data_IF_585997367001
#
_entry.id   IF_585997367001
#
_cell.length_a   1.000
_cell.length_b   1.000
_cell.length_c   1.000
_cell.angle_alpha   90.00
_cell.angle_beta   90.00
_cell.angle_gamma   90.00
#
_symmetry.space_group_name_H-M   'P 1'
#
loop_
_entity.id
_entity.type
_entity.pdbx_description
1 polymer ?
#
# COMPACT_ATOMS: atom_id res chain seq x y z
N UNK A 1 -19.84 -10.82 25.30
CA UNK A 1 -19.19 -9.68 25.02
C UNK A 1 -18.57 -9.42 26.62
N UNK A 2 -17.13 -9.95 27.05
CA UNK A 2 -16.44 -9.51 28.44
C UNK A 2 -15.52 -8.66 27.94
N UNK A 3 -15.46 -7.60 28.28
CA UNK A 3 -14.66 -6.05 28.85
C UNK A 3 -14.25 -5.52 30.29
N UNK A 4 -13.53 -5.96 31.07
CA UNK A 4 -12.65 -5.46 32.17
C UNK A 4 -11.13 -4.87 32.26
N UNK A 5 -11.02 -3.75 32.67
CA UNK A 5 -9.52 -2.74 32.99
C UNK A 5 -9.22 -3.57 33.84
N UNK A 6 -7.46 -3.97 33.85
CA UNK A 6 -6.73 -4.56 35.04
C UNK A 6 -6.14 -3.56 35.53
N UNK A 7 -6.26 -3.36 36.72
CA UNK A 7 -5.00 -2.45 37.59
C UNK A 7 -3.68 -3.57 37.77
N UNK A 8 -2.88 -2.75 37.34
CA UNK A 8 -1.68 -3.53 37.28
C UNK A 8 -0.74 -3.77 38.60
N UNK A 9 -0.14 -4.83 39.39
CA UNK A 9 0.30 -4.67 40.65
C UNK A 9 1.68 -3.33 40.75
N UNK A 10 2.15 -3.30 39.61
CA UNK A 10 3.74 -2.63 39.67
C UNK A 10 2.86 -1.10 39.68
N UNK A 11 3.75 0.01 39.90
CA UNK A 11 3.18 1.74 39.42
C UNK A 11 3.69 1.76 38.00
N UNK A 12 2.81 2.74 37.12
CA UNK A 12 2.30 2.57 36.14
C UNK A 12 3.45 4.14 35.84
N UNK A 13 3.96 4.01 34.50
CA UNK A 13 5.19 4.97 34.64
C UNK A 13 4.58 5.58 33.36
N UNK A 14 4.03 4.93 31.94
CA UNK A 14 3.52 5.53 31.12
C UNK A 14 1.98 4.65 30.70
N UNK A 15 1.12 5.21 30.72
CA UNK A 15 -0.37 4.47 29.98
C UNK A 15 -0.25 4.28 28.58
N UNK A 16 0.40 4.74 27.93
CA UNK A 16 0.40 4.99 26.18
C UNK A 16 -1.08 5.25 25.83
N UNK A 17 -1.91 5.77 26.57
CA UNK A 17 -2.80 6.57 26.09
C UNK A 17 -3.25 6.74 24.15
N UNK A 18 -2.08 6.95 23.80
CA UNK A 18 -2.32 7.12 22.19
C UNK A 18 -2.25 5.93 21.58
N UNK A 19 -2.09 4.62 22.33
CA UNK A 19 -2.04 3.09 21.44
C UNK A 19 -3.07 2.73 22.67
N UNK A 20 -3.41 2.61 23.50
CA UNK A 20 -4.13 1.89 24.32
C UNK A 20 -5.55 2.60 24.77
N UNK A 21 -5.95 3.75 24.48
CA UNK A 21 -6.72 4.38 25.09
C UNK A 21 -7.24 4.94 26.33
N UNK A 22 -6.09 4.28 27.17
CA UNK A 22 -5.98 3.70 28.83
C UNK A 22 -5.69 5.50 29.05
N UNK A 23 -6.30 5.71 30.55
CA UNK A 23 -6.24 7.03 30.95
C UNK A 23 -5.56 7.05 32.46
N UNK A 24 -5.17 7.08 33.21
CA UNK A 24 -4.93 7.21 34.56
C UNK A 24 -6.85 7.24 35.65
N UNK A 25 -7.37 8.22 35.43
CA UNK A 25 -8.67 8.23 35.69
C UNK A 25 -9.70 7.07 34.95
N UNK A 26 -9.47 6.28 34.20
CA UNK A 26 -9.74 5.12 34.37
C UNK A 26 -9.78 3.87 34.86
N UNK A 27 -8.14 3.94 35.29
CA UNK A 27 -7.73 3.09 36.58
C UNK A 27 -7.83 3.45 38.18
N UNK A 28 -8.14 4.76 38.19
CA UNK A 28 -7.93 5.13 39.82
C UNK A 28 -9.23 4.24 40.27
N UNK A 29 -10.03 3.68 39.94
CA UNK A 29 -11.44 3.38 40.48
C UNK A 29 -11.18 1.55 40.30
N UNK A 30 -10.43 1.15 38.94
CA UNK A 30 -10.30 -0.33 39.24
C UNK A 30 -9.82 -1.11 39.87
N UNK A 31 -10.51 -1.77 40.46
CA UNK A 31 -9.77 -3.55 41.53
C UNK A 31 -9.30 -4.15 40.80
N UNK A 32 -9.96 -4.47 39.93
CA UNK A 32 -9.60 -5.60 39.72
C UNK A 32 -7.98 -6.53 39.25
N UNK A 33 -7.72 -7.71 39.44
CA UNK A 33 -6.18 -8.28 39.21
C UNK A 33 -6.35 -9.22 38.00
N UNK A 34 -5.29 -9.11 37.60
CA UNK A 34 -5.18 -10.07 36.53
C UNK A 34 -5.51 -11.48 37.29
N UNK A 35 -4.75 -11.97 38.21
CA UNK A 35 -6.02 -13.41 38.54
C UNK A 35 -6.99 -13.24 38.84
N UNK A 36 -8.22 -12.40 38.34
CA UNK A 36 -9.20 -12.26 38.62
C UNK A 36 -9.86 -12.52 37.00
N UNK A 37 -9.16 -11.80 35.84
CA UNK A 37 -9.50 -11.98 34.73
C UNK A 37 -8.76 -12.90 33.96
N UNK A 38 -8.32 -14.06 34.89
CA UNK A 38 -7.74 -15.14 34.53
C UNK A 38 -8.51 -16.23 35.05
N UNK A 39 -9.22 -16.39 36.02
CA UNK A 39 -10.47 -16.83 36.77
C UNK A 39 -11.66 -17.04 35.55
N UNK A 40 -11.90 -15.62 35.42
CA UNK A 40 -13.17 -15.22 34.67
C UNK A 40 -13.04 -15.92 33.37
N UNK A 41 -11.82 -15.85 32.29
CA UNK A 41 -11.53 -16.68 31.20
C UNK A 41 -11.74 -18.02 31.52
N UNK A 42 -11.05 -18.85 32.31
CA UNK A 42 -10.94 -20.02 32.89
C UNK A 42 -12.78 -20.84 32.56
N UNK A 43 -13.33 -19.73 33.48
CA UNK A 43 -14.74 -20.11 33.73
C UNK A 43 -15.73 -19.53 32.64
N UNK A 44 -15.38 -18.72 32.06
CA UNK A 44 -16.42 -18.29 30.32
C UNK A 44 -15.96 -18.88 29.48
N UNK A 45 -14.80 -19.34 28.88
CA UNK A 45 -14.22 -20.65 27.95
C UNK A 45 -14.34 -21.85 28.07
N UNK A 46 -15.45 -22.73 27.24
CA UNK A 46 -15.15 -23.65 26.98
C UNK A 46 -14.03 -24.88 27.12
N UNK A 47 -13.78 -26.06 27.15
CA UNK A 47 -11.88 -26.26 27.07
C UNK A 47 -11.53 -26.55 25.95
N UNK A 48 -12.89 -26.76 24.98
CA UNK A 48 -12.01 -26.53 23.14
C UNK A 48 -12.70 -25.25 23.08
N UNK A 49 -12.41 -23.90 23.08
CA UNK A 49 -12.31 -23.05 22.76
C UNK A 49 -11.71 -22.49 21.80
N UNK A 50 -11.90 -21.82 20.86
CA UNK A 50 -10.69 -21.41 19.71
C UNK A 50 -10.32 -20.27 19.91
N UNK A 51 -9.22 -19.73 20.51
CA UNK A 51 -9.23 -18.06 20.60
C UNK A 51 -8.65 -18.00 19.04
N UNK A 52 -9.30 -16.76 18.75
CA UNK A 52 -9.39 -15.78 17.69
C UNK A 52 -8.74 -14.10 18.02
N UNK A 53 -7.79 -13.95 17.31
CA UNK A 53 -7.16 -12.63 17.42
C UNK A 53 -6.06 -12.20 16.57
N UNK A 54 -4.96 -11.05 16.53
CA UNK A 54 -4.41 -10.40 16.28
C UNK A 54 -3.29 -10.61 17.01
N UNK A 55 -1.87 -11.60 16.38
CA UNK A 55 -1.01 -11.48 17.42
C UNK A 55 -0.80 -11.94 18.82
N UNK A 56 -1.55 -12.51 19.39
CA UNK A 56 -1.96 -13.08 20.35
C UNK A 56 -1.31 -13.63 21.43
N UNK A 57 -0.18 -13.86 20.30
CA UNK A 57 1.53 -14.00 21.75
C UNK A 57 1.43 -12.60 22.55
N UNK A 58 1.38 -11.76 21.79
CA UNK A 58 1.91 -10.63 23.19
C UNK A 58 0.31 -10.28 24.02
N UNK A 59 -0.53 -11.09 23.48
CA UNK A 59 -1.50 -10.83 24.28
C UNK A 59 -2.27 -11.95 25.59
N UNK A 60 -1.41 -13.15 25.11
CA UNK A 60 -1.24 -14.36 26.11
C UNK A 60 -0.12 -14.45 27.06
N UNK A 61 0.66 -13.66 26.51
CA UNK A 61 2.02 -13.24 27.38
C UNK A 61 1.59 -12.12 28.71
N UNK A 62 0.78 -11.36 28.49
CA UNK A 62 0.75 -10.19 29.21
C UNK A 62 -0.57 -10.92 30.10
N UNK A 63 -1.36 -11.36 29.73
CA UNK A 63 -2.57 -12.43 30.70
C UNK A 63 -1.51 -13.56 31.34
N UNK A 64 -0.56 -14.12 30.84
CA UNK A 64 0.15 -14.84 31.70
C UNK A 64 -0.29 -16.23 31.57
N UNK A 65 -0.75 -16.18 30.20
CA UNK A 65 -1.81 -17.61 30.04
C UNK A 65 -1.31 -18.40 28.79
N UNK A 66 -1.53 -19.92 28.92
CA UNK A 66 -1.51 -20.64 27.97
C UNK A 66 -2.23 -21.29 27.16
N UNK A 67 -2.56 -20.95 25.84
CA UNK A 67 -4.04 -21.38 25.19
C UNK A 67 -3.96 -22.73 23.92
N UNK A 68 -3.79 -23.59 24.07
CA UNK A 68 -3.61 -24.55 23.07
C UNK A 68 -4.26 -24.47 21.38
N UNK A 69 -5.81 -23.78 21.25
CA UNK A 69 -6.48 -23.63 20.15
C UNK A 69 -6.13 -21.82 20.15
N UNK A 70 -5.16 -21.49 18.66
CA UNK A 70 -5.28 -20.47 18.88
C UNK A 70 -4.92 -20.31 17.10
N UNK A 71 -6.18 -19.92 16.85
CA UNK A 71 -6.49 -18.40 15.54
C UNK A 71 -5.58 -17.40 15.40
N UNK A 72 -4.67 -16.94 14.70
CA UNK A 72 -3.61 -16.07 14.79
C UNK A 72 -4.04 -15.09 13.48
N UNK A 73 -4.46 -14.16 13.24
CA UNK A 73 -4.79 -13.50 11.93
C UNK A 73 -3.31 -12.95 11.49
N UNK A 74 -2.27 -12.92 12.30
CA UNK A 74 -1.04 -12.00 11.84
C UNK A 74 -0.15 -13.51 11.19
N UNK A 75 -0.89 -14.68 11.30
CA UNK A 75 0.12 -16.08 10.91
C UNK A 75 -0.95 -16.13 9.91
N UNK A 76 -2.50 -16.61 9.95
CA UNK A 76 -2.68 -17.06 8.51
C UNK A 76 -2.99 -16.16 7.23
N UNK A 77 -2.37 -14.66 7.61
CA UNK A 77 -2.48 -13.87 6.33
C UNK A 77 -0.65 -13.26 6.14
N UNK A 78 -0.61 -13.57 4.78
CA UNK A 78 0.75 -13.70 4.80
C UNK A 78 0.84 -12.56 3.26
N UNK A 79 0.26 -11.06 3.39
CA UNK A 79 0.25 -10.41 1.97
C UNK A 79 1.83 -10.22 1.63
N UNK A 80 3.38 -10.31 2.38
CA UNK A 80 4.24 -9.62 1.63
C UNK A 80 4.85 -10.62 1.01
N UNK A 81 4.32 -12.16 1.32
CA UNK A 81 5.16 -13.46 0.74
C UNK A 81 6.57 -13.38 2.04
N UNK A 82 6.80 -12.71 2.85
CA UNK A 82 7.43 -13.15 3.85
C UNK A 82 6.83 -14.03 4.99
N UNK A 83 7.48 -14.72 5.61
CA UNK A 83 7.11 -16.07 6.74
C UNK A 83 7.30 -15.29 7.85
N UNK A 84 8.90 -14.51 7.78
CA UNK A 84 8.96 -13.70 9.29
C UNK A 84 8.37 -12.43 9.65
N UNK A 85 7.29 -11.64 8.69
CA UNK A 85 6.93 -10.43 8.81
C UNK A 85 5.55 -10.38 8.92
N UNK A 86 4.86 -9.79 10.24
CA UNK A 86 3.23 -9.76 10.07
C UNK A 86 3.16 -8.68 9.55
N UNK A 87 1.78 -8.67 9.11
CA UNK A 87 0.88 -7.61 8.41
C UNK A 87 0.22 -6.96 9.59
N UNK A 88 -0.12 -6.28 9.14
CA UNK A 88 -0.86 -4.98 10.10
C UNK A 88 -2.10 -5.60 10.42
N UNK A 89 -3.31 -5.54 11.38
CA UNK A 89 -4.26 -5.16 11.08
C UNK A 89 -4.98 -4.77 10.75
N UNK A 90 -4.53 -3.43 10.77
CA UNK A 90 -5.52 -2.27 9.85
C UNK A 90 -5.02 -2.30 8.60
N UNK A 91 -3.83 -2.96 7.95
CA UNK A 91 -3.79 -3.11 6.57
C UNK A 91 -4.52 -4.18 6.15
N UNK A 92 -4.65 -5.04 6.61
CA UNK A 92 -5.74 -6.46 6.34
C UNK A 92 -7.11 -6.13 6.19
N UNK A 93 -7.61 -5.53 7.13
CA UNK A 93 -9.09 -5.07 7.39
C UNK A 93 -9.44 -4.47 6.07
N UNK A 94 -8.35 -3.18 5.60
CA UNK A 94 -8.58 -2.12 4.60
C UNK A 94 -8.56 -2.99 3.26
N UNK A 95 -7.71 -3.75 3.23
CA UNK A 95 -7.58 -4.51 2.02
C UNK A 95 -8.27 -5.81 1.71
N UNK A 96 -9.24 -6.35 2.67
CA UNK A 96 -9.35 -7.44 2.65
C UNK A 96 -11.10 -7.55 3.25
N UNK A 97 -11.12 -6.64 4.16
CA UNK A 97 -12.94 -6.09 4.27
C UNK A 97 -13.09 -5.00 3.94
N UNK A 98 -12.39 -4.33 3.23
CA UNK A 98 -12.92 -2.37 3.28
C UNK A 98 -13.36 -1.97 3.73
N UNK A 99 -12.45 -1.86 4.82
CA UNK A 99 -12.85 -1.06 6.51
C UNK A 99 -11.67 -0.06 6.93
N UNK A 100 -12.03 0.84 7.49
CA UNK A 100 -10.84 0.95 7.66
C UNK A 100 -11.36 1.45 9.59
N UNK A 101 -9.95 0.74 10.20
CA UNK A 101 -10.24 0.72 11.54
C UNK A 101 -9.13 1.22 11.91
N UNK A 102 -9.17 1.72 13.68
CA UNK A 102 -8.28 2.23 14.22
C UNK A 102 -7.84 3.47 13.92
N UNK A 103 -8.87 4.48 13.22
CA UNK A 103 -8.47 5.68 12.87
C UNK A 103 -8.55 7.14 13.61
N UNK A 104 -9.10 6.49 14.82
CA UNK A 104 -9.22 7.36 15.83
C UNK A 104 -8.05 7.92 16.64
N UNK A 105 -7.70 9.12 16.84
CA UNK A 105 -6.47 9.60 17.35
C UNK A 105 -6.68 9.65 18.92
N UNK A 106 -7.69 8.89 19.69
CA UNK A 106 -8.22 8.63 21.03
C UNK A 106 -7.19 7.12 21.46
N UNK A 107 -6.73 6.78 20.50
CA UNK A 107 -6.44 5.31 20.57
C UNK A 107 -6.69 3.81 20.47
N UNK A 108 -6.47 2.93 20.53
CA UNK A 108 -7.21 1.72 19.99
C UNK A 108 -8.00 1.57 20.63
N UNK A 109 -9.47 0.88 20.53
CA UNK A 109 -10.31 0.05 20.41
C UNK A 109 -10.48 -1.52 20.89
N UNK A 110 -9.90 -2.27 22.18
CA UNK A 110 -9.80 -3.42 21.80
C UNK A 110 -10.92 -4.45 21.35
N UNK A 111 -12.30 -3.35 21.89
CA UNK A 111 -13.49 -4.21 21.07
C UNK A 111 -13.40 -4.51 19.67
N UNK A 112 -12.96 -2.84 19.24
CA UNK A 112 -13.06 -2.95 17.24
C UNK A 112 -12.08 -4.14 17.08
N UNK A 113 -11.04 -4.15 17.26
CA UNK A 113 -9.44 -4.67 17.11
C UNK A 113 -10.20 -6.47 17.59
N UNK A 114 -10.99 -7.00 18.51
CA UNK A 114 -11.04 -8.28 18.29
C UNK A 114 -12.59 -8.77 17.74
N UNK A 115 -13.09 -7.88 16.97
CA UNK A 115 -14.49 -7.85 15.97
C UNK A 115 -13.96 -7.85 14.85
N UNK A 116 -12.64 -7.13 14.54
CA UNK A 116 -12.04 -6.92 12.79
C UNK A 116 -10.77 -8.44 12.81
N UNK A 117 -10.45 -8.50 13.58
CA UNK A 117 -9.70 -9.79 14.04
C UNK A 117 -10.84 -11.16 13.52
N UNK A 118 -11.89 -11.39 14.49
CA UNK A 118 -12.85 -12.19 14.11
C UNK A 118 -13.35 -12.26 12.47
N UNK A 119 -13.48 -10.87 12.31
CA UNK A 119 -14.02 -11.16 10.61
C UNK A 119 -12.65 -11.96 9.86
N UNK A 120 -11.57 -11.07 9.86
CA UNK A 120 -10.82 -11.47 9.13
C UNK A 120 -10.57 -13.17 9.22
N UNK A 121 -10.77 -14.14 10.26
CA UNK A 121 -10.63 -15.29 10.33
C UNK A 121 -11.90 -16.23 10.12
N UNK A 122 -13.26 -15.49 9.92
CA UNK A 122 -14.28 -15.72 9.36
C UNK A 122 -14.24 -15.78 7.52
N UNK A 123 -13.80 -14.81 7.33
CA UNK A 123 -13.39 -14.40 5.83
C UNK A 123 -12.13 -15.69 5.30
N UNK A 124 -11.32 -15.86 6.36
CA UNK A 124 -10.22 -16.87 5.47
C UNK A 124 -10.88 -18.43 5.46
N UNK A 125 -12.00 -18.74 6.81
CA UNK A 125 -12.58 -19.77 6.71
C UNK A 125 -13.61 -20.27 5.61
N UNK A 126 -14.33 -19.05 5.03
CA UNK A 126 -15.51 -18.76 4.07
C UNK A 126 -14.27 -19.13 2.79
N UNK A 127 -13.35 -18.71 2.28
CA UNK A 127 -12.15 -18.83 1.35
C UNK A 127 -11.28 -20.13 1.12
N UNK A 128 -10.58 -20.39 0.49
CA UNK A 128 -9.24 -21.29 0.18
C UNK A 128 -8.15 -21.12 1.32
N UNK A 129 -7.34 -22.40 1.58
CA UNK A 129 -6.41 -21.84 2.44
C UNK A 129 -5.47 -21.10 2.46
N UNK A 130 -5.17 -20.84 0.84
CA UNK A 130 -4.25 -20.45 -0.14
C UNK A 130 -4.67 -19.07 0.03
N UNK A 131 -6.03 -18.42 0.14
CA UNK A 131 -6.43 -17.24 0.26
C UNK A 131 -5.82 -15.89 1.45
N UNK A 132 -5.33 -14.91 0.81
CA UNK A 132 -4.71 -14.08 1.73
C UNK A 132 -2.64 -14.26 2.05
N UNK A 133 -2.47 -15.50 1.74
CA UNK A 133 -1.05 -16.07 2.07
C UNK A 133 -0.47 -16.05 0.13
N UNK A 134 0.45 -15.09 0.19
CA UNK A 134 1.29 -14.70 -1.12
C UNK A 134 2.11 -15.92 -1.58
N UNK A 135 2.49 -16.66 0.16
CA UNK A 135 3.67 -17.59 -0.06
C UNK A 135 3.10 -18.85 -0.93
N UNK A 136 1.74 -18.91 0.00
CA UNK A 136 0.84 -20.37 -0.76
C UNK A 136 0.28 -20.23 -2.38
N UNK A 137 -0.39 -18.68 -2.52
CA UNK A 137 -1.16 -18.63 -3.90
C UNK A 137 0.19 -18.82 -5.09
N UNK A 138 1.24 -18.83 -4.50
CA UNK A 138 2.77 -18.51 -5.38
C UNK A 138 2.98 -17.35 -6.09
N UNK A 139 3.99 -16.44 -5.80
CA UNK A 139 4.05 -15.45 -5.95
C UNK A 139 3.42 -14.42 -7.05
N UNK A 140 2.89 -15.24 -7.92
CA UNK A 140 2.20 -14.61 -10.00
C UNK A 140 0.91 -15.04 -9.62
N UNK A 141 -0.11 -16.01 -8.48
CA UNK A 141 -1.56 -15.68 -8.81
C UNK A 141 -1.32 -14.56 -7.72
N UNK A 142 -0.64 -14.63 -6.88
CA UNK A 142 -0.64 -13.63 -5.15
C UNK A 142 -0.78 -11.80 -5.93
N UNK A 143 0.24 -11.29 -6.84
CA UNK A 143 0.12 -10.53 -7.87
C UNK A 143 -1.26 -10.27 -8.36
N UNK A 144 -1.25 -11.43 -9.43
CA UNK A 144 -2.61 -10.93 -10.22
C UNK A 144 -3.81 -11.11 -9.52
N UNK A 145 -4.00 -11.56 -8.43
CA UNK A 145 -5.20 -10.86 -7.56
C UNK A 145 -5.29 -9.94 -6.86
N UNK A 146 -4.21 -9.17 -6.50
CA UNK A 146 -3.49 -8.32 -5.61
C UNK A 146 -3.00 -6.90 -6.14
N UNK A 147 -3.28 -7.18 -7.61
CA UNK A 147 -3.28 -6.19 -8.91
C UNK A 147 -4.26 -5.90 -9.48
N UNK A 148 -5.06 -7.20 -9.64
CA UNK A 148 -6.43 -6.85 -10.21
C UNK A 148 -7.33 -5.67 -8.79
N UNK A 149 -7.18 -6.17 -7.56
CA UNK A 149 -7.56 -5.09 -6.54
C UNK A 149 -7.01 -3.72 -6.34
N UNK A 150 -5.61 -4.20 -6.56
CA UNK A 150 -5.10 -2.36 -6.82
C UNK A 150 -4.93 -1.21 -7.70
N UNK A 151 -4.98 -2.14 -9.45
CA UNK A 151 -5.31 -1.64 -10.26
C UNK A 151 -7.08 -0.07 -10.71
N UNK A 152 -7.74 -0.64 -9.55
CA UNK A 152 -8.76 0.12 -9.50
C UNK A 152 -8.69 1.27 -9.10
N UNK A 153 -7.70 1.24 -7.64
CA UNK A 153 -7.66 2.21 -7.10
C UNK A 153 -6.50 3.42 -7.19
N UNK A 154 -5.56 2.69 -7.33
CA UNK A 154 -3.91 2.94 -7.25
C UNK A 154 -3.92 4.17 -8.55
N UNK A 155 -3.95 4.03 -10.22
CA UNK A 155 -4.03 4.62 -11.01
C UNK A 155 -4.70 6.09 -10.88
N UNK A 156 -5.80 6.39 -9.81
CA UNK A 156 -6.28 7.13 -9.68
C UNK A 156 -5.51 7.64 -8.82
N UNK A 157 -4.82 7.02 -7.66
CA UNK A 157 -4.27 8.20 -6.10
C UNK A 157 -2.69 8.80 -7.41
N UNK A 158 -2.03 7.97 -8.36
CA UNK A 158 -0.96 8.74 -8.45
C UNK A 158 -1.59 10.36 -8.92
N UNK A 159 -2.09 10.08 -10.02
CA UNK A 159 -2.98 11.44 -10.71
C UNK A 159 -3.86 12.05 -9.61
N UNK A 160 -4.48 11.95 -8.66
CA UNK A 160 -4.92 12.93 -7.74
C UNK A 160 -3.79 13.17 -6.58
N UNK A 161 -2.66 12.53 -6.48
CA UNK A 161 -1.80 13.04 -5.67
C UNK A 161 -1.38 14.37 -6.49
N UNK A 162 -0.36 14.14 -7.98
CA UNK A 162 -0.01 14.80 -8.70
C UNK A 162 -1.20 16.20 -8.85
N UNK A 163 -2.46 15.92 -9.18
CA UNK A 163 -3.43 17.29 -9.11
C UNK A 163 -4.08 18.41 -7.87
N UNK A 164 -4.07 17.97 -7.15
CA UNK A 164 -3.72 18.62 -5.61
C UNK A 164 -3.39 20.19 -5.99
N UNK A 165 -2.41 20.66 -6.53
CA UNK A 165 -1.78 21.85 -7.31
C UNK A 165 -1.38 21.78 -8.08
N UNK A 166 -0.36 20.78 -9.08
CA UNK A 166 0.13 20.66 -9.99
C UNK A 166 0.15 20.32 -11.11
N UNK A 167 0.75 20.76 -12.58
CA UNK A 167 0.51 20.61 -13.90
C UNK A 167 0.85 19.57 -14.12
N UNK A 168 0.27 17.98 -14.80
CA UNK A 168 0.98 16.66 -14.84
C UNK A 168 0.42 16.59 -16.67
N UNK A 169 1.00 16.15 -17.25
CA UNK A 169 1.08 15.69 -18.43
C UNK A 169 1.56 14.55 -18.81
N UNK A 170 0.38 13.49 -19.82
CA UNK A 170 1.00 12.30 -20.36
C UNK A 170 0.89 12.31 -21.33
N UNK A 171 1.88 12.06 -22.45
CA UNK A 171 2.11 11.90 -23.78
C UNK A 171 2.04 10.06 -24.32
N UNK A 172 1.62 9.22 -25.15
CA UNK A 172 1.50 8.32 -25.45
C UNK A 172 0.58 8.03 -26.89
N UNK A 173 1.10 7.04 -27.02
CA UNK A 173 -0.08 6.62 -28.37
C UNK A 173 -1.62 6.51 -27.83
N UNK A 174 -2.25 6.33 -29.34
CA UNK A 174 -3.71 6.85 -28.70
C UNK A 174 -4.88 5.81 -28.14
N UNK A 175 -3.90 4.35 -28.34
CA UNK A 175 -4.13 3.28 -27.86
C UNK A 175 -3.96 3.23 -26.13
N UNK A 176 -2.68 3.99 -26.07
CA UNK A 176 -2.50 3.98 -24.41
C UNK A 176 -3.23 5.34 -23.80
N UNK A 177 -3.16 6.07 -24.61
CA UNK A 177 -4.04 7.19 -23.94
C UNK A 177 -5.72 6.95 -23.72
N UNK A 178 -5.80 6.27 -24.12
CA UNK A 178 -7.56 5.95 -24.39
C UNK A 178 -7.77 5.02 -22.90
N UNK A 179 -6.69 4.04 -22.67
CA UNK A 179 -6.75 3.27 -21.45
C UNK A 179 -6.49 4.29 -19.98
N UNK A 180 -5.47 5.48 -19.86
CA UNK A 180 -5.24 6.57 -19.50
C UNK A 180 -6.59 7.37 -19.07
N UNK A 181 -7.26 7.60 -19.89
CA UNK A 181 -8.76 8.42 -19.93
C UNK A 181 -9.70 7.68 -19.16
N UNK A 182 -9.27 6.17 -19.23
CA UNK A 182 -10.66 5.22 -18.92
C UNK A 182 -10.42 5.48 -16.84
N UNK A 183 -8.97 5.51 -16.46
CA UNK A 183 -8.45 5.73 -15.36
C UNK A 183 -8.88 6.69 -14.59
N UNK A 184 -8.81 7.97 -16.03
CA UNK A 184 -8.69 9.21 -15.03
C UNK A 184 -10.47 9.91 -15.21
N UNK A 185 -11.17 8.74 -15.88
CA UNK A 185 -12.74 9.62 -16.29
C UNK A 185 -14.13 8.92 -14.91
N UNK A 186 -13.62 8.28 -13.83
CA UNK A 186 -14.66 8.02 -13.45
C UNK A 186 -14.62 8.50 -12.12
N UNK A 187 -14.98 9.75 -11.85
CA UNK A 187 -15.47 10.57 -10.98
C UNK A 187 -16.15 12.26 -11.51
N UNK A 188 -17.32 11.90 -10.68
CA UNK A 188 -18.49 13.27 -10.94
C UNK A 188 -17.58 14.45 -10.73
N UNK A 189 -18.13 15.70 -11.38
CA UNK A 189 -17.83 16.48 -11.18
C UNK A 189 -16.87 17.66 -10.02
N UNK A 190 -16.31 17.31 -9.59
CA UNK A 190 -16.03 18.05 -8.26
C UNK A 190 -14.80 17.73 -8.09
N UNK A 191 -13.96 17.25 -8.81
CA UNK A 191 -12.07 17.34 -8.77
C UNK A 191 -11.66 17.82 -10.17
N UNK A 192 -10.95 19.04 -9.49
CA UNK A 192 -9.94 19.83 -10.77
C UNK A 192 -8.55 19.24 -10.78
N UNK A 193 -9.08 18.10 -11.57
CA UNK A 193 -7.54 16.93 -12.17
C UNK A 193 -7.06 17.78 -13.54
N UNK A 194 -6.00 18.43 -13.28
CA UNK A 194 -5.25 18.97 -13.84
C UNK A 194 -3.80 18.28 -14.91
N UNK A 195 -4.57 16.96 -14.78
CA UNK A 195 -3.84 16.12 -16.23
C UNK A 195 -4.81 16.05 -17.31
N UNK A 196 -3.14 16.75 -18.61
CA UNK A 196 -3.60 16.95 -19.48
C UNK A 196 -3.13 15.62 -20.23
N UNK A 197 -4.23 14.86 -21.37
CA UNK A 197 -3.29 13.57 -22.21
C UNK A 197 -2.97 14.12 -23.65
N UNK A 198 -1.99 14.07 -24.02
CA UNK A 198 -2.36 14.15 -25.84
C UNK A 198 -1.44 13.00 -26.39
N UNK A 199 -1.76 12.73 -27.49
CA UNK A 199 -1.48 11.75 -28.22
C UNK A 199 -0.51 12.30 -29.29
N UNK A 200 0.59 10.69 -29.50
CA UNK A 200 1.28 10.94 -30.29
C UNK A 200 1.59 10.07 -31.05
N UNK A 201 1.51 9.96 -32.57
CA UNK A 201 1.91 8.80 -33.27
C UNK A 201 3.24 7.76 -33.07
N UNK A 202 4.26 8.47 -32.91
CA UNK A 202 5.51 7.60 -32.71
C UNK A 202 6.45 7.87 -31.33
N UNK A 203 7.18 7.06 -30.98
CA UNK A 203 8.34 6.85 -29.86
C UNK A 203 8.72 8.30 -30.40
N UNK A 204 9.19 8.73 -31.29
CA UNK A 204 10.25 9.83 -31.48
C UNK A 204 9.19 10.89 -31.54
N UNK A 205 7.83 11.09 -31.76
CA UNK A 205 7.07 12.26 -31.44
C UNK A 205 6.65 12.21 -30.08
N UNK A 206 6.74 11.62 -29.12
CA UNK A 206 6.63 11.13 -27.87
C UNK A 206 7.13 12.17 -27.06
N UNK A 207 9.03 11.74 -27.14
CA UNK A 207 9.96 12.18 -26.82
C UNK A 207 9.81 13.61 -27.30
N UNK A 208 9.62 14.29 -28.62
CA UNK A 208 9.94 15.39 -29.14
C UNK A 208 8.91 16.65 -28.20
N UNK A 209 7.74 15.79 -28.59
CA UNK A 209 6.15 16.62 -27.19
C UNK A 209 7.12 16.78 -26.10
N UNK A 210 7.08 15.51 -25.60
CA UNK A 210 7.71 15.69 -23.90
C UNK A 210 8.85 17.01 -23.38
N UNK A 211 9.79 16.77 -24.40
CA UNK A 211 10.85 17.89 -24.38
C UNK A 211 10.25 19.17 -24.43
N UNK A 212 9.29 19.42 -25.31
CA UNK A 212 8.92 21.05 -25.63
C UNK A 212 7.72 21.08 -24.37
N UNK A 213 6.93 20.25 -23.72
CA UNK A 213 5.99 20.93 -22.50
C UNK A 213 6.54 20.42 -21.26
N UNK A 214 8.09 20.16 -21.40
CA UNK A 214 8.53 19.47 -19.83
C UNK A 214 9.00 20.74 -18.73
N UNK A 215 9.01 21.59 -19.63
CA UNK A 215 9.38 23.19 -18.26
C UNK A 215 7.72 24.19 -18.04
N UNK A 216 6.95 23.50 -18.63
CA UNK A 216 5.64 23.83 -18.43
C UNK A 216 5.13 23.03 -17.20
N UNK A 217 5.46 21.88 -16.67
CA UNK A 217 4.46 20.68 -16.51
C UNK A 217 5.32 20.40 -14.96
N UNK A 218 5.01 20.18 -13.94
CA UNK A 218 5.60 19.56 -12.71
C UNK A 218 5.59 17.82 -12.43
N UNK A 219 4.98 17.50 -13.55
CA UNK A 219 4.83 16.23 -13.58
C UNK A 219 4.82 15.69 -14.89
N UNK A 220 5.63 15.31 -15.59
CA UNK A 220 5.87 14.87 -17.06
C UNK A 220 5.86 13.11 -17.19
N UNK A 221 4.84 12.49 -17.89
CA UNK A 221 4.81 10.95 -18.15
C UNK A 221 5.15 10.86 -19.65
N UNK A 222 6.07 10.25 -20.22
CA UNK A 222 6.26 9.94 -21.58
C UNK A 222 6.18 8.16 -21.61
N UNK A 223 5.07 7.73 -22.17
CA UNK A 223 4.84 6.35 -22.30
C UNK A 223 5.38 5.90 -24.13
N UNK A 224 6.64 5.05 -23.89
CA UNK A 224 7.21 4.56 -25.26
C UNK A 224 6.65 3.28 -25.67
N UNK A 225 6.55 2.75 -26.53
CA UNK A 225 6.33 1.67 -26.63
C UNK A 225 7.93 0.86 -27.32
N UNK A 226 8.35 0.13 -26.46
CA UNK A 226 9.30 -0.82 -26.95
C UNK A 226 9.35 -1.90 -27.51
N UNK A 227 9.35 -2.25 -29.11
CA UNK A 227 8.95 -4.13 -29.36
C UNK A 227 10.44 -4.17 -29.55
N UNK A 228 10.44 -5.19 -28.30
CA UNK A 228 11.71 -6.09 -28.30
C UNK A 228 11.24 -7.53 -29.45
N UNK A 229 10.53 -7.54 -30.28
CA UNK A 229 10.71 -8.01 -31.41
C UNK A 229 10.74 -7.55 -33.01
N UNK A 230 11.67 -6.43 -32.54
CA UNK A 230 11.94 -5.26 -34.02
C UNK A 230 12.74 -5.81 -34.67
N UNK A 231 13.19 -5.39 -36.30
CA UNK A 231 14.28 -5.62 -36.55
C UNK A 231 15.96 -5.23 -36.15
N UNK A 232 15.50 -4.29 -35.26
CA UNK A 232 17.16 -3.76 -34.53
C UNK A 232 17.44 -4.98 -33.49
N UNK A 233 18.90 -4.98 -33.75
CA UNK A 233 19.81 -5.56 -32.80
C UNK A 233 19.26 -5.31 -31.31
N UNK A 234 19.92 -5.92 -30.27
CA UNK A 234 19.47 -5.54 -28.90
C UNK A 234 20.15 -4.39 -28.53
N UNK A 235 21.56 -4.85 -28.88
CA UNK A 235 22.18 -3.44 -28.42
C UNK A 235 22.07 -2.14 -29.00
N UNK A 236 21.31 -1.79 -29.84
CA UNK A 236 20.74 -0.74 -30.95
C UNK A 236 19.23 -0.09 -30.26
N UNK A 237 18.47 -1.20 -29.99
CA UNK A 237 17.40 -0.80 -29.03
C UNK A 237 17.77 -0.24 -27.89
N UNK A 238 18.41 -0.64 -27.17
CA UNK A 238 19.11 0.14 -26.08
C UNK A 238 20.14 1.14 -26.09
N UNK A 239 20.46 1.46 -27.35
CA UNK A 239 21.07 2.68 -27.26
C UNK A 239 20.49 3.96 -27.68
N UNK A 240 18.83 3.60 -28.39
CA UNK A 240 17.91 3.94 -28.81
C UNK A 240 17.32 4.42 -27.57
N UNK A 241 16.84 3.80 -26.93
CA UNK A 241 16.10 4.16 -25.59
C UNK A 241 17.10 4.95 -24.10
N UNK A 242 18.25 4.71 -24.45
CA UNK A 242 19.48 5.22 -23.31
C UNK A 242 19.21 6.93 -24.19
N UNK A 243 19.09 6.85 -25.36
CA UNK A 243 18.70 8.88 -26.21
C UNK A 243 17.53 9.32 -25.79
N UNK A 244 16.58 8.29 -25.85
CA UNK A 244 15.29 8.73 -25.35
C UNK A 244 15.48 9.90 -24.12
N UNK A 245 15.46 8.93 -22.92
CA UNK A 245 15.97 8.91 -21.91
C UNK A 245 16.79 10.08 -21.43
N UNK A 246 18.23 10.30 -22.25
CA UNK A 246 18.53 11.39 -22.40
C UNK A 246 18.11 12.80 -22.63
N UNK A 247 17.44 12.78 -24.29
CA UNK A 247 16.89 13.84 -24.39
C UNK A 247 15.67 14.54 -23.69
N UNK A 248 14.98 13.44 -23.21
CA UNK A 248 13.90 13.90 -21.55
C UNK A 248 14.36 14.33 -20.84
N UNK A 249 15.45 13.94 -19.86
CA UNK A 249 16.40 14.11 -19.08
C UNK A 249 16.71 15.71 -18.94
N UNK A 250 17.49 15.88 -20.56
CA UNK A 250 18.27 17.26 -20.32
C UNK A 250 17.01 18.39 -20.23
N UNK A 251 16.20 18.10 -21.00
CA UNK A 251 14.96 19.08 -21.17
C UNK A 251 14.03 19.35 -20.09
N UNK A 252 14.23 18.45 -19.10
CA UNK A 252 13.17 18.73 -17.65
C UNK A 252 13.65 19.58 -17.25
N UNK A 253 12.90 20.66 -16.45
CA UNK A 253 13.03 21.29 -15.73
C UNK A 253 13.43 20.85 -14.21
N UNK A 254 14.13 21.89 -13.17
CA UNK A 254 14.91 21.56 -12.01
C UNK A 254 13.60 21.25 -10.69
N UNK A 255 14.21 20.48 -9.74
CA UNK A 255 12.70 19.96 -9.18
C UNK A 255 11.63 19.15 -9.39
N UNK A 256 11.48 18.95 -10.88
CA UNK A 256 10.82 18.05 -12.03
C UNK A 256 10.74 16.55 -12.00
N UNK A 257 9.95 16.08 -11.65
CA UNK A 257 10.32 14.17 -11.76
C UNK A 257 9.55 14.25 -12.98
N UNK A 258 10.37 13.18 -13.70
CA UNK A 258 10.25 12.34 -14.92
C UNK A 258 10.31 11.12 -14.73
N UNK A 259 8.97 10.64 -15.59
CA UNK A 259 8.59 8.98 -15.01
C UNK A 259 8.19 9.00 -16.95
N UNK A 260 9.43 7.81 -17.75
CA UNK A 260 9.36 7.09 -18.73
C UNK A 260 8.97 5.81 -18.85
N UNK A 261 8.38 5.34 -19.18
CA UNK A 261 7.30 4.40 -18.97
C UNK A 261 7.46 3.72 -20.48
N UNK A 262 8.32 2.47 -20.55
CA UNK A 262 8.42 1.42 -21.56
C UNK A 262 7.58 0.20 -21.39
N UNK A 263 6.80 0.06 -22.30
CA UNK A 263 5.72 -1.18 -22.01
C UNK A 263 6.19 -1.65 -23.41
N UNK A 264 6.21 -2.98 -23.69
CA UNK A 264 5.89 -3.66 -24.30
C UNK A 264 4.34 -3.41 -25.17
N UNK A 265 3.80 -4.20 -26.35
CA UNK A 265 3.09 -4.31 -26.78
C UNK A 265 1.36 -4.54 -26.48
N UNK A 266 0.28 -3.56 -26.77
CA UNK A 266 -0.72 -3.90 -25.56
C UNK A 266 -1.30 -5.34 -25.44
N UNK A 267 -1.46 -5.77 -24.23
CA UNK A 267 -1.64 -6.95 -24.03
C UNK A 267 -0.38 -7.36 -22.97
N UNK A 268 1.02 -7.05 -23.43
CA UNK A 268 2.15 -8.25 -22.66
C UNK A 268 1.98 -7.25 -21.27
N UNK A 269 2.87 -8.50 -20.74
CA UNK A 269 2.46 -7.76 -18.83
C UNK A 269 3.92 -7.15 -18.70
N UNK A 270 5.25 -7.21 -19.55
CA UNK A 270 6.71 -6.75 -18.83
C UNK A 270 6.43 -5.25 -19.46
N UNK A 271 6.99 -4.30 -18.73
CA UNK A 271 7.24 -3.09 -18.54
C UNK A 271 8.16 -2.78 -17.79
N UNK A 272 9.33 -1.61 -18.31
CA UNK A 272 10.19 -0.96 -17.56
C UNK A 272 9.79 0.41 -17.59
N UNK A 273 10.41 0.85 -16.01
CA UNK A 273 10.23 2.26 -16.20
C UNK A 273 11.76 2.76 -15.93
N UNK A 274 11.91 4.60 -16.31
CA UNK A 274 12.86 5.09 -15.27
C UNK A 274 12.08 6.25 -14.94
N UNK A 275 12.02 6.70 -13.14
CA UNK A 275 11.78 7.68 -12.20
C UNK A 275 12.86 8.27 -11.69
N UNK A 276 13.17 9.64 -11.91
CA UNK A 276 14.08 9.95 -11.59
C UNK A 276 13.62 12.04 -11.60
N UNK A 277 14.37 12.14 -10.37
CA UNK A 277 13.73 13.82 -10.01
C UNK A 277 14.74 14.41 -10.38
N UNK A 278 15.02 15.54 -11.39
CA UNK A 278 16.27 16.67 -11.46
C UNK A 278 16.32 17.44 -10.01
N UNK A 279 17.46 16.95 -9.57
CA UNK A 279 17.56 17.83 -8.28
C UNK A 279 18.57 18.83 -9.02
N UNK A 280 19.41 20.35 -8.62
CA UNK A 280 20.11 21.14 -8.72
C UNK A 280 21.71 20.32 -8.06
N UNK A 281 22.77 20.46 -8.49
CA UNK A 281 23.55 19.98 -8.61
C UNK A 281 24.03 20.61 -7.57
N UNK A 282 24.33 20.20 -6.02
CA UNK A 282 25.26 21.15 -4.57
C UNK A 282 26.54 21.70 -5.27
N UNK A 283 26.63 22.74 -5.75
CA UNK A 283 28.61 23.48 -6.03
C UNK A 283 28.47 22.45 -4.50
N UNK A 284 29.83 22.02 -4.75
CA UNK A 284 30.76 21.26 -3.51
C UNK A 284 31.87 22.69 -3.19
N UNK A 285 31.56 23.54 -2.07
CA UNK A 285 32.33 24.12 -1.79
C UNK A 285 33.39 23.22 -0.84
N UNK A 286 34.05 22.48 -1.10
CA UNK A 286 35.88 22.05 -0.39
C UNK A 286 36.42 23.31 0.32
N UNK A 287 35.83 22.92 1.68
CA UNK A 287 36.63 23.48 2.97
C UNK A 287 38.03 23.43 2.47
N UNK A 288 38.78 24.12 2.54
CA UNK A 288 39.87 24.21 3.01
C UNK A 288 40.32 24.80 4.13
#
# INVERSE_FOLDING_TARGET
>A
MYDILVKPDNNITDYLTRYSGITEKMLSEVTNKLSDVQKDLINLLPPDAILVGHSLNCDLHALQMMHPYVIDTSVIYNMTGDRSRKCKLALLCDRLLHESIQSSSKGHSPIEDSQAAMKLAQMKLANTVEFGDAVLMGRTKAEKTLIRTLEKEQAANIFNQASKEKTAIVIASESVIREYKLHLGSKEPASTCNVKCVVADSNSDVVTQTCQVALEHHMTISHLCVDVSGTLPPDDQLRQVDDWCRKVWEHLAFNGLCVVLFASRPGSVNGACFVQVKKLAKSSKRLG
#
